data_IF_171038095395
#
_entry.id   IF_171038095395
#
_cell.length_a   1.000
_cell.length_b   1.000
_cell.length_c   1.000
_cell.angle_alpha   90.00
_cell.angle_beta   90.00
_cell.angle_gamma   90.00
#
_symmetry.space_group_name_H-M   'P 1'
#
loop_
_entity.id
_entity.type
_entity.pdbx_description
1 polymer ?
#
# COMPACT_ATOMS: atom_id res chain seq x y z
N UNK A 1 -24.35 -55.04 39.66
CA UNK A 1 -23.38 -54.55 38.78
C UNK A 1 -24.27 -53.66 37.69
N UNK A 2 -24.33 -52.23 38.01
CA UNK A 2 -25.15 -51.31 37.57
C UNK A 2 -24.05 -50.30 37.08
N UNK A 3 -24.17 -50.23 35.45
CA UNK A 3 -22.94 -49.56 34.89
C UNK A 3 -23.37 -47.88 34.46
N UNK A 4 -23.47 -46.95 35.66
CA UNK A 4 -23.30 -45.61 35.16
C UNK A 4 -23.29 -44.75 34.37
N UNK A 5 -24.06 -44.33 33.30
CA UNK A 5 -23.32 -43.80 32.32
C UNK A 5 -22.86 -42.37 32.40
N UNK A 6 -21.60 -42.73 31.87
CA UNK A 6 -20.77 -41.11 32.19
C UNK A 6 -21.32 -40.31 31.46
N UNK A 7 -21.26 -39.06 32.39
CA UNK A 7 -21.89 -37.67 31.09
C UNK A 7 -20.56 -37.50 30.19
N UNK A 8 -21.39 -36.62 29.28
CA UNK A 8 -20.45 -36.19 28.13
C UNK A 8 -19.86 -34.88 28.42
N UNK A 9 -18.52 -34.99 28.50
CA UNK A 9 -17.67 -33.59 28.97
C UNK A 9 -18.02 -32.32 27.41
N UNK A 10 -18.77 -31.75 28.29
CA UNK A 10 -18.88 -30.21 27.22
C UNK A 10 -17.61 -29.65 27.09
N UNK A 11 -16.80 -29.87 26.14
CA UNK A 11 -15.33 -29.49 25.84
C UNK A 11 -15.86 -28.30 25.19
N UNK A 12 -15.68 -27.29 25.59
CA UNK A 12 -14.79 -25.76 25.15
C UNK A 12 -15.76 -25.38 23.35
N UNK A 13 -17.05 -25.05 23.24
CA UNK A 13 -17.08 -24.20 22.20
C UNK A 13 -17.22 -23.12 21.96
N UNK A 14 -16.20 -22.48 22.66
CA UNK A 14 -16.13 -20.43 22.75
C UNK A 14 -14.52 -20.29 21.73
N UNK A 15 -14.48 -20.82 21.16
CA UNK A 15 -13.08 -20.63 19.82
C UNK A 15 -13.36 -20.03 18.65
N UNK A 16 -14.42 -20.26 18.22
CA UNK A 16 -14.47 -19.67 16.38
C UNK A 16 -15.17 -18.37 17.00
N UNK A 17 -15.77 -17.76 17.94
CA UNK A 17 -15.94 -16.36 18.06
C UNK A 17 -14.72 -15.56 18.37
N UNK A 18 -13.53 -15.61 19.12
CA UNK A 18 -12.35 -15.22 19.40
C UNK A 18 -11.78 -15.14 17.76
N UNK A 19 -11.36 -15.64 17.46
CA UNK A 19 -11.00 -15.72 16.35
C UNK A 19 -11.97 -15.21 14.89
N UNK A 20 -13.08 -14.76 15.06
CA UNK A 20 -13.79 -14.10 14.26
C UNK A 20 -13.24 -12.76 14.61
N UNK A 21 -13.43 -12.38 15.76
CA UNK A 21 -13.38 -10.83 16.52
C UNK A 21 -11.96 -10.03 16.09
N UNK A 22 -11.13 -10.67 15.97
CA UNK A 22 -9.59 -10.76 15.64
C UNK A 22 -9.69 -10.59 14.15
N UNK A 23 -10.01 -10.94 13.39
CA UNK A 23 -9.97 -11.31 11.76
C UNK A 23 -10.83 -10.02 11.53
N UNK A 24 -12.09 -9.97 12.21
CA UNK A 24 -13.32 -8.68 11.80
C UNK A 24 -12.30 -7.20 11.93
N UNK A 25 -11.69 -7.43 12.88
CA UNK A 25 -10.45 -5.75 13.43
C UNK A 25 -9.87 -5.52 12.23
N UNK A 26 -9.10 -6.43 11.49
CA UNK A 26 -8.34 -6.26 10.43
C UNK A 26 -8.77 -6.12 9.26
N UNK A 27 -9.98 -6.57 9.10
CA UNK A 27 -10.33 -6.47 7.28
C UNK A 27 -10.33 -5.08 6.28
N UNK A 28 -10.73 -4.20 7.29
CA UNK A 28 -10.67 -2.98 6.70
C UNK A 28 -9.27 -2.15 6.56
N UNK A 29 -8.58 -2.88 6.95
CA UNK A 29 -6.45 -2.37 6.91
C UNK A 29 -6.39 -3.43 5.62
N UNK A 30 -6.64 -4.72 5.71
CA UNK A 30 -6.24 -5.57 4.09
C UNK A 30 -6.73 -4.40 3.10
N UNK A 31 -8.20 -4.79 3.39
CA UNK A 31 -8.91 -3.96 2.31
C UNK A 31 -8.19 -2.73 1.46
N UNK A 32 -8.21 -1.95 2.38
CA UNK A 32 -7.06 -0.40 2.14
C UNK A 32 -5.94 -0.91 1.40
N UNK A 33 -5.23 -1.82 1.69
CA UNK A 33 -3.72 -2.08 1.75
C UNK A 33 -2.68 -2.05 2.44
N UNK A 34 -2.99 -1.88 3.39
CA UNK A 34 -2.39 -0.91 4.27
C UNK A 34 -1.78 -2.10 5.40
N UNK A 35 -1.99 -2.97 4.94
CA UNK A 35 -1.59 -4.24 5.53
C UNK A 35 -1.60 -5.83 5.26
N UNK A 36 -0.74 -6.49 4.88
CA UNK A 36 -1.32 -8.15 4.33
C UNK A 36 -1.98 -9.14 5.18
N UNK A 37 -2.71 -10.41 4.97
CA UNK A 37 -2.87 -11.04 6.17
C UNK A 37 -1.78 -12.26 6.21
N UNK A 38 -1.71 -12.57 8.11
CA UNK A 38 -1.12 -13.16 7.82
C UNK A 38 -1.55 -14.76 7.61
N UNK A 39 -0.61 -15.73 7.52
CA UNK A 39 -0.85 -17.23 8.10
C UNK A 39 -2.29 -18.07 8.47
N UNK A 40 -2.51 -17.65 9.50
CA UNK A 40 -3.75 -17.65 10.35
C UNK A 40 -4.75 -17.00 10.29
N UNK A 41 -4.74 -15.98 9.42
CA UNK A 41 -5.87 -15.55 9.04
C UNK A 41 -6.35 -15.65 7.83
N UNK A 42 -5.54 -16.19 6.85
CA UNK A 42 -6.08 -16.80 5.91
C UNK A 42 -6.65 -18.15 5.84
N UNK A 43 -5.71 -18.69 7.23
CA UNK A 43 -7.00 -20.39 6.94
C UNK A 43 -8.28 -20.00 7.84
N UNK A 44 -8.20 -19.05 8.92
CA UNK A 44 -9.28 -18.59 9.21
C UNK A 44 -10.45 -18.15 7.95
N UNK A 45 -10.27 -17.18 7.36
CA UNK A 45 -10.76 -17.19 6.21
C UNK A 45 -11.32 -17.89 5.22
N UNK A 46 -10.42 -19.16 5.10
CA UNK A 46 -10.56 -19.99 4.44
C UNK A 46 -11.87 -21.24 4.98
N UNK A 47 -11.80 -20.91 5.55
CA UNK A 47 -12.86 -21.70 6.83
C UNK A 47 -14.13 -20.99 7.05
N UNK A 48 -14.27 -19.53 7.33
CA UNK A 48 -15.12 -18.85 8.09
C UNK A 48 -15.60 -18.40 6.66
N UNK A 49 -16.97 -18.00 6.69
CA UNK A 49 -18.33 -17.47 5.63
C UNK A 49 -18.52 -15.93 5.82
N UNK A 50 -18.49 -16.19 7.42
CA UNK A 50 -19.09 -14.47 8.15
C UNK A 50 -17.54 -13.62 7.40
N UNK A 51 -16.84 -13.96 8.09
CA UNK A 51 -15.40 -13.34 7.80
C UNK A 51 -14.89 -12.77 6.15
N UNK A 52 -15.27 -14.26 5.21
CA UNK A 52 -15.33 -13.75 3.89
C UNK A 52 -16.14 -12.89 3.57
N UNK A 53 -17.88 -12.55 3.81
CA UNK A 53 -18.56 -11.85 3.47
C UNK A 53 -18.62 -10.41 3.99
N UNK A 54 -18.08 -10.37 5.21
CA UNK A 54 -17.66 -9.28 5.78
C UNK A 54 -16.18 -8.26 4.95
N UNK A 55 -15.35 -9.41 4.43
CA UNK A 55 -14.08 -8.86 3.47
C UNK A 55 -14.50 -8.66 2.06
N UNK A 56 -15.50 -9.43 1.50
CA UNK A 56 -15.84 -8.94 0.17
C UNK A 56 -16.51 -7.24 0.08
N UNK A 57 -17.28 -7.31 1.52
CA UNK A 57 -18.24 -6.03 1.67
C UNK A 57 -17.06 -4.50 2.00
N UNK A 58 -16.08 -5.06 2.75
CA UNK A 58 -14.59 -3.57 2.74
C UNK A 58 -13.92 -3.28 1.28
N UNK A 59 -13.92 -4.92 0.46
CA UNK A 59 -13.05 -4.66 -0.56
C UNK A 59 -13.97 -3.38 -1.47
N UNK A 60 -15.01 -3.91 -1.81
CA UNK A 60 -16.13 -3.33 -2.41
C UNK A 60 -16.21 -1.58 -2.12
N UNK A 61 -16.40 -1.24 -0.82
CA UNK A 61 -16.35 -0.29 -0.28
C UNK A 61 -15.08 0.71 -0.18
N UNK A 62 -13.78 0.29 -0.52
CA UNK A 62 -12.60 0.31 -0.59
C UNK A 62 -12.41 0.81 -2.40
N UNK A 63 -13.19 -0.08 -2.99
CA UNK A 63 -13.38 0.17 -4.27
C UNK A 63 -14.36 1.55 -5.03
N UNK A 64 -14.91 1.42 -4.19
CA UNK A 64 -16.21 2.99 -4.62
C UNK A 64 -15.04 4.09 -3.76
N UNK A 65 -14.54 4.11 -2.76
CA UNK A 65 -14.00 5.00 -2.28
C UNK A 65 -12.75 5.75 -3.30
N UNK A 66 -12.21 4.68 -3.81
CA UNK A 66 -11.13 5.00 -4.75
C UNK A 66 -11.80 5.47 -6.11
N UNK A 67 -12.76 5.09 -6.62
CA UNK A 67 -13.67 5.45 -7.86
C UNK A 67 -13.90 7.14 -7.82
N UNK A 68 -14.25 7.33 -6.37
CA UNK A 68 -14.85 8.48 -5.73
C UNK A 68 -13.11 9.52 -5.47
N UNK A 69 -12.10 9.10 -5.07
CA UNK A 69 -10.42 9.89 -5.28
C UNK A 69 -10.42 10.14 -6.51
N UNK A 70 -10.45 8.78 -7.38
CA UNK A 70 -9.93 9.14 -9.03
C UNK A 70 -11.15 9.92 -10.11
N UNK A 71 -12.33 10.30 -9.21
CA UNK A 71 -13.09 10.56 -10.05
C UNK A 71 -12.57 12.34 -10.44
N UNK A 72 -12.56 12.30 -12.36
CA UNK A 72 -12.23 13.99 -12.50
C UNK A 72 -12.57 14.64 -12.04
N UNK A 73 -12.36 15.58 -11.18
CA UNK A 73 -12.65 16.83 -10.81
C UNK A 73 -12.80 17.56 -12.09
N UNK A 74 -13.61 18.73 -12.18
CA UNK A 74 -13.41 19.10 -13.41
C UNK A 74 -13.57 20.86 -12.98
N UNK A 75 -11.57 20.56 -13.62
CA UNK A 75 -10.72 22.14 -13.55
C UNK A 75 -11.65 23.54 -13.94
N UNK A 76 -12.01 23.72 -13.22
CA UNK A 76 -12.07 25.25 -12.89
C UNK A 76 -10.84 26.21 -13.80
N UNK A 77 -10.91 26.72 -14.93
CA UNK A 77 -9.98 27.18 -15.40
C UNK A 77 -9.73 28.90 -15.01
N UNK A 78 -10.92 29.25 -13.93
CA UNK A 78 -10.84 30.42 -13.54
C UNK A 78 -10.12 29.65 -11.90
N UNK A 79 -9.96 29.07 -11.62
CA UNK A 79 -9.74 28.47 -10.09
C UNK A 79 -7.53 28.58 -10.27
N UNK A 80 -7.19 27.81 -11.40
CA UNK A 80 -6.04 28.06 -11.58
C UNK A 80 -5.50 29.44 -11.90
N UNK A 81 -6.01 29.79 -12.13
CA UNK A 81 -5.56 31.42 -12.55
C UNK A 81 -5.43 32.26 -11.70
N UNK A 82 -6.54 31.84 -10.32
CA UNK A 82 -6.16 32.55 -8.78
C UNK A 82 -5.20 31.72 -8.41
N UNK A 83 -4.92 30.34 -8.49
CA UNK A 83 -3.63 29.78 -7.74
C UNK A 83 -2.10 30.45 -8.26
N UNK A 84 -2.32 30.25 -9.51
CA UNK A 84 -0.98 30.88 -9.89
C UNK A 84 -0.88 32.39 -9.52
N UNK A 85 -1.54 33.62 -9.51
CA UNK A 85 -1.42 34.37 -9.08
C UNK A 85 -1.33 34.69 -7.92
N UNK A 86 -1.88 33.65 -6.58
CA UNK A 86 -1.47 33.43 -5.08
C UNK A 86 -0.08 32.92 -5.18
N UNK A 87 0.49 31.81 -5.86
CA UNK A 87 2.00 31.24 -5.67
C UNK A 87 2.85 32.53 -6.77
N UNK A 88 2.81 33.23 -7.62
CA UNK A 88 3.17 34.29 -8.00
C UNK A 88 3.35 35.46 -6.63
N UNK A 89 2.65 35.72 -6.36
CA UNK A 89 2.44 37.05 -5.16
C UNK A 89 3.41 36.27 -3.97
N UNK A 90 3.22 34.88 -3.46
CA UNK A 90 4.19 34.13 -2.23
C UNK A 90 4.83 33.81 -2.63
N UNK A 91 6.01 33.29 -3.92
CA UNK A 91 6.66 32.75 -4.14
C UNK A 91 7.66 33.10 -4.51
N UNK A 92 8.30 34.75 -4.32
CA UNK A 92 9.02 35.62 -4.20
C UNK A 92 9.57 35.79 -2.87
N UNK A 93 9.19 35.07 -1.96
CA UNK A 93 9.69 34.18 -0.81
C UNK A 93 10.84 33.33 -0.67
N UNK A 94 10.69 32.27 -1.52
CA UNK A 94 11.03 30.73 -1.14
C UNK A 94 12.42 31.13 -2.15
N UNK A 95 11.83 32.22 -4.00
CA UNK A 95 13.33 31.70 -4.80
C UNK A 95 14.55 32.73 -4.28
N UNK A 96 14.41 33.35 -3.61
CA UNK A 96 15.94 34.16 -2.95
C UNK A 96 17.00 33.29 -1.62
N UNK A 97 15.49 31.86 -0.98
CA UNK A 97 16.29 31.40 0.28
C UNK A 97 17.26 29.95 -0.32
N UNK A 98 16.86 29.58 -1.61
CA UNK A 98 17.50 28.75 -2.32
C UNK A 98 18.95 28.99 -3.07
N UNK A 99 19.55 30.00 -3.22
CA UNK A 99 20.21 31.15 -4.66
C UNK A 99 21.58 30.69 -3.84
N UNK A 100 22.79 30.42 -2.70
CA UNK A 100 24.12 30.35 -2.59
C UNK A 100 24.32 29.05 -2.39
N UNK A 101 23.55 27.73 -2.31
CA UNK A 101 24.65 26.88 -1.93
C UNK A 101 24.24 25.47 -2.92
N UNK A 102 23.68 25.58 -3.94
CA UNK A 102 23.84 24.57 -4.90
C UNK A 102 24.80 25.33 -6.27
N UNK A 103 25.05 26.09 -6.65
CA UNK A 103 26.06 26.71 -7.32
C UNK A 103 27.34 26.11 -7.71
N UNK A 104 27.64 25.50 -6.92
CA UNK A 104 29.55 25.04 -6.34
C UNK A 104 29.75 23.56 -7.01
N UNK A 105 28.30 22.54 -6.72
CA UNK A 105 28.71 21.13 -7.10
C UNK A 105 28.10 20.79 -8.75
N UNK A 106 28.27 21.70 -9.71
CA UNK A 106 27.65 21.41 -10.76
C UNK A 106 28.59 21.09 -11.51
N UNK A 107 29.48 21.75 -11.20
CA UNK A 107 30.89 21.79 -12.08
C UNK A 107 31.73 20.49 -11.98
N UNK A 108 31.57 19.59 -11.05
CA UNK A 108 32.29 18.28 -10.92
C UNK A 108 31.20 17.19 -10.92
N UNK A 109 30.89 16.83 -11.70
CA UNK A 109 29.83 16.04 -11.79
C UNK A 109 29.51 15.36 -13.34
N UNK A 110 30.21 15.88 -14.11
CA UNK A 110 29.67 15.01 -15.86
C UNK A 110 30.70 14.02 -16.17
N UNK A 111 31.74 13.71 -15.04
CA UNK A 111 32.64 12.70 -15.81
C UNK A 111 32.58 11.26 -15.34
N UNK A 112 32.02 11.19 -14.27
CA UNK A 112 31.25 9.80 -13.39
C UNK A 112 30.48 8.81 -13.96
N UNK A 113 29.46 9.29 -14.37
CA UNK A 113 28.19 8.67 -15.09
C UNK A 113 28.23 8.21 -16.51
N UNK A 114 29.24 8.34 -17.25
CA UNK A 114 28.96 7.40 -18.39
C UNK A 114 29.80 5.97 -18.82
N UNK A 115 30.60 6.00 -17.09
CA UNK A 115 31.55 4.69 -17.24
C UNK A 115 30.91 3.21 -16.54
N UNK A 116 29.65 4.09 -15.99
CA UNK A 116 28.56 2.36 -15.20
C UNK A 116 27.36 2.18 -16.51
N UNK A 117 26.69 2.44 -17.26
CA UNK A 117 25.83 1.87 -18.48
C UNK A 117 26.85 1.20 -19.29
N UNK A 118 28.42 2.01 -19.58
CA UNK A 118 28.84 0.90 -20.94
C UNK A 118 29.50 -0.75 -19.91
N UNK A 119 29.30 -0.62 -18.66
CA UNK A 119 30.39 -1.84 -17.95
C UNK A 119 29.02 -3.15 -17.93
N UNK A 120 28.05 -2.38 -17.73
CA UNK A 120 26.76 -3.01 -17.41
C UNK A 120 26.37 -4.03 -18.73
N UNK A 121 26.38 -3.26 -20.20
CA UNK A 121 25.98 -3.59 -20.91
C UNK A 121 27.27 -4.82 -22.14
N UNK A 122 28.16 -5.02 -21.46
CA UNK A 122 29.46 -5.88 -21.82
C UNK A 122 29.15 -7.22 -20.95
N UNK A 123 28.59 -6.95 -19.97
CA UNK A 123 28.64 -8.20 -19.21
C UNK A 123 27.02 -8.87 -19.91
N UNK A 124 26.05 -8.69 -20.10
CA UNK A 124 25.16 -9.43 -20.90
C UNK A 124 25.27 -10.19 -21.91
N UNK A 125 26.12 -9.11 -22.90
CA UNK A 125 27.45 -9.69 -24.36
C UNK A 125 27.92 -11.06 -23.96
N UNK A 126 28.71 -11.20 -23.33
CA UNK A 126 29.41 -12.16 -22.66
C UNK A 126 28.87 -13.88 -22.42
N UNK A 127 27.93 -13.26 -21.41
CA UNK A 127 26.96 -14.50 -21.06
C UNK A 127 26.37 -15.31 -22.04
N UNK A 128 25.84 -14.14 -23.07
CA UNK A 128 24.97 -15.18 -24.20
C UNK A 128 25.92 -15.90 -25.19
N UNK A 129 27.55 -15.83 -25.37
CA UNK A 129 28.61 -16.37 -25.75
C UNK A 129 28.58 -17.98 -25.85
N UNK A 130 28.28 -18.12 -23.99
CA UNK A 130 29.28 -19.21 -23.18
C UNK A 130 27.52 -20.06 -22.66
N UNK A 131 26.90 -20.07 -23.89
CA UNK A 131 25.70 -20.81 -23.55
C UNK A 131 25.26 -21.44 -24.64
#
# INVERSE_FOLDING_TARGET
MTSEPSAPTTGATTRPHRDCESVSGLLAAVAGGDRAYGPKELDHLASCLRCRVEESRYRRLMDAMRLLREAPVPADSRLESQILVHVDRYGHRWAWDTGSRVAATVAAGAAAAAGLIAFTARHRRAARLAS
#
